data_IF_580770156653
#
_entry.id   IF_580770156653
#
_cell.length_a   1.000
_cell.length_b   1.000
_cell.length_c   1.000
_cell.angle_alpha   90.00
_cell.angle_beta   90.00
_cell.angle_gamma   90.00
#
_symmetry.space_group_name_H-M   'P 1'
#
loop_
_entity.id
_entity.type
_entity.pdbx_description
1 polymer ?
#
# COMPACT_ATOMS: atom_id res chain seq x y z
N UNK A 1 33.16 20.20 12.43
CA UNK A 1 33.54 19.64 13.92
C UNK A 1 33.12 18.31 14.06
N UNK A 2 34.17 17.66 14.08
CA UNK A 2 33.64 16.56 14.51
C UNK A 2 33.27 16.06 16.01
N UNK A 3 31.85 15.97 15.85
CA UNK A 3 31.25 15.95 17.20
C UNK A 3 31.93 14.15 17.92
N UNK A 4 32.69 14.29 18.66
CA UNK A 4 33.53 12.64 19.93
C UNK A 4 32.45 12.14 20.16
N UNK A 5 31.01 12.24 19.99
CA UNK A 5 29.90 11.51 19.93
C UNK A 5 29.33 11.04 19.34
N UNK A 6 29.86 10.80 18.02
CA UNK A 6 29.10 10.33 16.72
C UNK A 6 30.10 8.99 16.12
N UNK A 7 29.28 7.72 16.01
CA UNK A 7 30.23 6.71 15.39
C UNK A 7 30.48 6.99 13.65
N UNK A 8 31.84 6.71 13.49
CA UNK A 8 32.28 6.69 12.25
C UNK A 8 31.97 6.79 10.95
N UNK A 9 31.19 5.18 11.22
CA UNK A 9 30.64 4.42 10.55
C UNK A 9 29.24 5.33 9.51
N UNK A 10 28.32 6.22 10.38
CA UNK A 10 27.66 6.99 10.00
C UNK A 10 27.95 8.30 9.10
N UNK A 11 28.85 8.77 9.20
CA UNK A 11 29.64 9.67 8.48
C UNK A 11 30.11 9.09 7.16
N UNK A 12 30.43 8.08 6.80
CA UNK A 12 30.98 6.69 5.84
C UNK A 12 29.78 6.76 5.48
N UNK A 13 28.74 5.91 5.50
CA UNK A 13 27.48 5.83 5.01
C UNK A 13 26.59 6.86 4.51
N UNK A 14 26.66 8.29 4.92
CA UNK A 14 26.08 9.19 4.12
C UNK A 14 26.69 10.21 2.83
N UNK A 15 28.22 10.01 2.93
CA UNK A 15 29.11 10.43 2.10
C UNK A 15 28.95 9.16 1.01
N UNK A 16 29.27 8.14 1.14
CA UNK A 16 29.11 7.32 0.24
C UNK A 16 27.38 7.42 -0.45
N UNK A 17 26.58 7.43 0.20
CA UNK A 17 24.84 7.71 -0.70
C UNK A 17 25.09 8.75 -1.48
N UNK A 18 25.42 10.44 -1.02
CA UNK A 18 25.78 11.66 -1.39
C UNK A 18 26.44 11.21 -2.83
N UNK A 19 27.99 10.75 -2.49
CA UNK A 19 28.81 10.26 -3.80
C UNK A 19 28.27 9.32 -5.02
N UNK A 20 27.20 8.65 -4.25
CA UNK A 20 26.13 8.17 -5.29
C UNK A 20 24.75 8.40 -6.36
N UNK A 21 24.82 10.15 -5.94
CA UNK A 21 23.45 10.52 -5.87
C UNK A 21 22.45 9.95 -4.84
N UNK A 22 22.53 9.41 -4.15
CA UNK A 22 21.67 8.38 -3.45
C UNK A 22 20.64 9.24 -2.15
N UNK A 23 21.82 10.05 -1.38
CA UNK A 23 21.30 10.74 -0.30
C UNK A 23 19.67 11.11 -0.32
N UNK A 24 18.87 10.90 0.54
CA UNK A 24 17.66 11.17 0.75
C UNK A 24 17.65 12.26 1.51
N UNK A 25 16.95 13.59 0.67
CA UNK A 25 16.73 15.02 1.96
C UNK A 25 14.60 14.82 2.21
N UNK A 26 14.72 15.47 3.10
CA UNK A 26 13.11 16.21 3.37
C UNK A 26 13.13 17.42 2.30
N UNK A 27 11.95 17.40 2.26
CA UNK A 27 11.68 18.84 1.15
C UNK A 27 10.04 19.25 1.90
N UNK A 28 9.90 20.85 1.80
CA UNK A 28 8.35 21.23 2.07
C UNK A 28 8.01 21.92 0.80
N UNK A 29 8.89 22.71 0.00
CA UNK A 29 8.73 22.73 -1.13
C UNK A 29 8.31 21.57 -2.31
N UNK A 30 7.42 21.72 -2.57
CA UNK A 30 6.92 20.76 -3.97
C UNK A 30 5.71 21.35 -4.74
N UNK A 31 6.35 21.36 -6.36
CA UNK A 31 5.13 21.96 -7.36
C UNK A 31 3.49 21.88 -6.88
N UNK A 32 3.15 22.34 -7.69
CA UNK A 32 1.01 22.69 -7.30
C UNK A 32 0.79 21.43 -7.94
N UNK A 33 0.96 21.25 -8.97
CA UNK A 33 0.05 19.94 -9.79
C UNK A 33 0.85 18.64 -9.52
N UNK A 34 0.18 18.25 -8.21
CA UNK A 34 0.24 16.71 -7.78
C UNK A 34 0.21 15.70 -9.01
N UNK A 35 1.38 15.18 -9.19
CA UNK A 35 1.01 13.92 -9.47
C UNK A 35 2.02 12.45 -8.84
N UNK A 36 2.24 13.00 -7.69
CA UNK A 36 3.09 12.05 -6.88
C UNK A 36 2.47 11.37 -5.19
N UNK A 37 1.60 12.47 -4.56
CA UNK A 37 0.83 11.96 -3.66
C UNK A 37 0.30 10.42 -3.87
N UNK A 38 -0.34 9.72 -2.75
CA UNK A 38 -1.12 8.64 -2.57
C UNK A 38 -2.76 8.98 -2.35
N UNK A 39 -3.15 10.58 -2.57
CA UNK A 39 -4.37 10.54 -1.92
C UNK A 39 -4.98 10.46 -3.71
N UNK A 40 -5.27 9.42 -3.88
CA UNK A 40 -5.86 9.32 -5.12
C UNK A 40 -7.58 9.66 -5.55
N UNK A 41 -8.11 9.76 -4.21
CA UNK A 41 -9.61 9.92 -4.40
C UNK A 41 -9.64 11.47 -4.21
N UNK A 42 -8.37 12.33 -3.48
CA UNK A 42 -8.66 13.53 -3.16
C UNK A 42 -9.29 13.29 -2.29
N UNK A 43 -9.47 12.89 -0.91
CA UNK A 43 -10.33 12.79 0.29
C UNK A 43 -9.72 14.02 0.83
N UNK A 44 -8.30 13.93 1.67
CA UNK A 44 -7.41 14.61 1.95
C UNK A 44 -7.02 16.24 1.24
N UNK A 45 -6.58 16.18 0.09
CA UNK A 45 -6.64 17.31 -0.64
C UNK A 45 -7.38 18.15 -1.22
N UNK A 46 -8.35 18.13 -1.46
CA UNK A 46 -9.87 18.72 -1.53
C UNK A 46 -10.56 19.02 0.07
N UNK A 47 -9.75 18.43 0.91
CA UNK A 47 -10.79 19.00 2.28
C UNK A 47 -12.26 17.94 2.44
N UNK A 48 -12.44 17.13 1.65
CA UNK A 48 -13.69 16.39 1.59
C UNK A 48 -13.78 15.64 3.42
N UNK A 49 -12.81 14.99 3.67
CA UNK A 49 -12.55 13.95 4.69
C UNK A 49 -12.93 15.20 6.06
N UNK A 50 -12.20 16.55 6.20
CA UNK A 50 -12.03 17.53 6.89
C UNK A 50 -14.28 18.01 6.98
N UNK A 51 -14.27 18.53 5.86
CA UNK A 51 -15.86 18.91 5.89
C UNK A 51 -16.84 17.78 6.33
N UNK A 52 -16.63 17.03 6.17
CA UNK A 52 -17.25 15.09 6.62
C UNK A 52 -16.91 15.45 7.80
N UNK A 53 -15.76 15.11 8.87
CA UNK A 53 -15.68 15.42 10.25
C UNK A 53 -16.39 16.57 10.82
N UNK A 54 -16.65 17.58 10.50
CA UNK A 54 -17.07 18.78 11.30
C UNK A 54 -18.22 18.34 11.22
N UNK A 55 -19.19 18.01 10.14
CA UNK A 55 -20.89 17.37 10.36
C UNK A 55 -21.25 16.41 10.65
N UNK A 56 -20.45 15.25 10.71
CA UNK A 56 -20.58 14.15 10.92
C UNK A 56 -21.63 13.77 13.02
N UNK A 57 -22.50 12.85 12.62
CA UNK A 57 -22.83 12.38 13.97
C UNK A 57 -22.13 11.45 15.02
N UNK A 58 -20.90 11.46 14.43
CA UNK A 58 -19.82 10.57 15.34
C UNK A 58 -19.28 11.34 16.16
N UNK A 59 -19.58 12.26 17.00
CA UNK A 59 -18.78 12.89 17.58
C UNK A 59 -19.17 12.71 19.38
N UNK A 60 -17.55 11.89 18.75
CA UNK A 60 -17.43 11.49 20.55
C UNK A 60 -16.25 12.58 20.68
N UNK A 61 -15.94 12.66 22.31
CA UNK A 61 -15.05 13.32 22.98
C UNK A 61 -13.99 13.19 22.53
N UNK A 62 -13.20 14.35 21.80
CA UNK A 62 -11.97 14.42 21.16
C UNK A 62 -10.87 13.87 22.09
N UNK A 63 -10.75 12.81 22.27
CA UNK A 63 -9.68 12.38 23.38
C UNK A 63 -8.24 12.15 22.27
N UNK A 64 -7.33 12.98 22.16
CA UNK A 64 -6.40 13.24 20.91
C UNK A 64 -4.96 12.10 21.14
N UNK A 65 -5.45 11.51 22.06
CA UNK A 65 -4.63 10.41 22.56
C UNK A 65 -4.93 9.12 23.15
N UNK A 66 -4.63 7.95 22.83
CA UNK A 66 -4.94 6.72 23.92
C UNK A 66 -4.58 6.08 24.63
N UNK A 67 -3.26 7.26 25.10
CA UNK A 67 -2.51 6.82 26.34
C UNK A 67 -1.98 5.76 26.62
N UNK A 68 -2.13 4.21 26.26
CA UNK A 68 -1.72 3.57 26.38
C UNK A 68 -2.31 2.06 24.93
N UNK A 69 -1.71 0.93 25.21
CA UNK A 69 -2.11 0.44 24.27
C UNK A 69 -3.86 -0.74 23.89
N UNK A 70 -3.68 -1.23 22.80
CA UNK A 70 -5.11 -1.88 23.14
C UNK A 70 -5.53 -2.67 24.42
N UNK A 71 -4.51 -3.28 24.92
CA UNK A 71 -4.77 -4.44 25.70
C UNK A 71 -4.49 -3.78 27.19
N UNK A 72 -3.73 -2.57 27.07
CA UNK A 72 -4.22 -1.75 28.34
C UNK A 72 -5.19 -0.64 28.87
N UNK A 73 -5.09 0.03 28.07
CA UNK A 73 -6.23 1.42 28.51
C UNK A 73 -6.74 1.70 26.95
N UNK A 74 -6.35 1.68 25.82
CA UNK A 74 -6.57 2.33 24.88
C UNK A 74 -7.61 1.46 23.86
N UNK A 75 -8.33 0.30 24.37
CA UNK A 75 -9.43 0.21 23.39
C UNK A 75 -10.69 0.98 23.94
N UNK A 76 -11.78 0.99 23.33
CA UNK A 76 -12.96 1.37 23.70
C UNK A 76 -14.00 0.73 22.28
N UNK A 77 -15.22 0.56 23.42
CA UNK A 77 -16.46 0.17 22.31
C UNK A 77 -16.01 0.66 20.70
N UNK A 78 -16.27 1.93 20.86
CA UNK A 78 -15.77 2.46 19.60
C UNK A 78 -15.15 2.42 18.40
N UNK A 79 -13.97 1.76 19.04
CA UNK A 79 -12.56 1.04 17.82
C UNK A 79 -13.64 -0.21 17.52
N UNK A 80 -14.08 -1.16 18.88
CA UNK A 80 -14.57 -2.69 18.47
C UNK A 80 -15.98 -2.40 17.51
N UNK A 81 -17.04 -1.28 17.66
CA UNK A 81 -17.64 -1.20 16.67
C UNK A 81 -17.28 -0.61 15.36
N UNK A 82 -15.93 -0.20 14.90
CA UNK A 82 -15.40 0.43 13.98
C UNK A 82 -15.24 -0.70 13.28
N UNK A 83 -14.45 -1.76 13.55
CA UNK A 83 -13.70 -2.72 13.35
C UNK A 83 -14.85 -3.70 13.11
N UNK A 84 -16.41 -3.82 13.16
CA UNK A 84 -17.15 -4.51 12.89
C UNK A 84 -17.40 -4.11 11.63
N UNK A 85 -17.78 -2.61 11.32
CA UNK A 85 -18.53 -1.74 10.41
C UNK A 85 -17.48 -1.87 9.50
N UNK A 86 -15.88 -2.16 9.48
CA UNK A 86 -15.14 -2.45 8.23
C UNK A 86 -15.37 -3.60 8.09
N UNK A 87 -15.52 -4.57 8.87
CA UNK A 87 -15.55 -5.99 8.41
C UNK A 87 -16.56 -6.02 7.68
N UNK A 88 -17.77 -5.78 8.12
CA UNK A 88 -19.17 -5.79 7.28
C UNK A 88 -19.08 -5.07 5.81
N UNK A 89 -18.11 -3.72 6.00
CA UNK A 89 -17.96 -3.64 4.63
C UNK A 89 -17.36 -4.28 3.75
N UNK A 90 -16.18 -4.99 4.08
CA UNK A 90 -14.97 -5.65 3.27
C UNK A 90 -15.57 -7.20 3.19
N UNK A 91 -16.62 -7.17 3.29
CA UNK A 91 -17.65 -8.70 3.50
C UNK A 91 -16.56 -9.51 4.15
N UNK A 92 -16.74 -9.48 5.38
CA UNK A 92 -15.69 -10.44 6.46
C UNK A 92 -16.11 -10.80 7.48
N UNK A 93 -15.73 -11.85 8.38
CA UNK A 93 -16.16 -12.03 9.82
C UNK A 93 -15.56 -11.15 10.98
N UNK A 94 -14.28 -10.23 10.14
CA UNK A 94 -13.79 -9.69 11.77
C UNK A 94 -12.46 -8.59 10.69
N UNK A 95 -12.54 -8.08 11.71
CA UNK A 95 -11.26 -6.50 11.22
C UNK A 95 -10.60 -6.34 12.55
N UNK A 96 -9.52 -6.01 12.48
CA UNK A 96 -8.37 -5.48 13.65
C UNK A 96 -7.71 -4.08 13.53
N UNK A 97 -8.02 -3.09 13.98
CA UNK A 97 -7.17 -1.56 13.15
C UNK A 97 -5.72 -1.95 13.99
N UNK A 98 -4.91 -1.34 12.87
CA UNK A 98 -3.47 -0.91 13.17
C UNK A 98 -3.01 0.33 13.10
N UNK A 99 -1.95 0.58 14.11
CA UNK A 99 -1.77 2.36 14.04
C UNK A 99 -1.13 2.47 11.70
N UNK A 100 -0.60 1.38 11.24
CA UNK A 100 0.36 1.76 10.18
C UNK A 100 -0.49 0.80 9.35
N UNK A 101 -0.01 0.63 7.85
CA UNK A 101 -0.24 -0.92 7.29
C UNK A 101 1.50 -1.26 7.01
N UNK A 102 2.53 -0.64 7.69
CA UNK A 102 3.65 -1.30 8.08
C UNK A 102 3.22 -1.99 8.98
N UNK A 103 2.89 -1.30 10.14
CA UNK A 103 2.82 -2.25 11.69
C UNK A 103 1.81 -3.44 11.63
N UNK A 104 0.58 -3.42 10.45
CA UNK A 104 0.19 -4.31 10.23
C UNK A 104 0.71 -5.40 9.57
N UNK A 105 1.37 -5.02 8.61
CA UNK A 105 1.88 -5.98 7.79
C UNK A 105 3.24 -6.66 8.35
N UNK A 106 4.03 -6.15 9.27
CA UNK A 106 4.81 -6.68 10.25
C UNK A 106 4.50 -7.41 11.23
N UNK A 107 3.32 -7.21 11.80
CA UNK A 107 2.36 -8.50 12.58
C UNK A 107 2.03 -9.10 12.45
N UNK A 108 0.94 -9.25 11.02
CA UNK A 108 0.71 -10.49 10.48
C UNK A 108 1.86 -11.53 10.10
N UNK A 109 3.17 -10.79 9.26
CA UNK A 109 3.65 -11.94 8.72
C UNK A 109 4.91 -12.17 9.68
N UNK A 110 4.58 -11.52 11.05
CA UNK A 110 5.92 -12.03 12.10
C UNK A 110 5.30 -13.12 13.03
N UNK A 111 4.04 -13.01 13.03
CA UNK A 111 3.47 -13.49 14.49
C UNK A 111 2.49 -14.91 13.60
N UNK A 112 1.89 -15.02 12.49
CA UNK A 112 1.33 -15.99 12.08
C UNK A 112 2.01 -17.18 11.03
N UNK A 113 2.77 -17.19 10.21
CA UNK A 113 3.53 -18.28 10.29
C UNK A 113 4.47 -18.80 11.04
N UNK A 114 4.58 -20.07 11.16
CA UNK A 114 5.51 -20.73 12.29
C UNK A 114 6.56 -21.39 11.61
N UNK A 115 7.75 -21.72 12.55
CA UNK A 115 8.89 -22.37 12.24
C UNK A 115 8.77 -23.50 10.97
N UNK A 116 7.85 -24.37 11.23
CA UNK A 116 6.87 -25.49 10.30
C UNK A 116 6.41 -25.05 9.13
N UNK A 117 6.34 -23.66 8.65
CA UNK A 117 5.65 -22.94 7.39
C UNK A 117 6.60 -22.57 6.58
N UNK A 118 5.96 -22.37 5.31
CA UNK A 118 6.60 -21.75 4.04
C UNK A 118 5.49 -20.37 4.01
N UNK A 119 6.48 -19.63 3.89
CA UNK A 119 6.29 -18.54 3.00
C UNK A 119 6.45 -18.39 2.17
N UNK A 120 6.06 -17.96 0.74
CA UNK A 120 5.94 -17.90 -0.69
C UNK A 120 5.41 -16.18 -0.69
N UNK A 121 6.64 -15.43 -1.44
CA UNK A 121 6.05 -14.27 -2.39
C UNK A 121 6.31 -13.58 -3.33
N UNK A 122 6.10 -12.64 -3.81
CA UNK A 122 6.13 -11.96 -5.17
C UNK A 122 7.16 -11.31 -4.57
N UNK A 123 8.42 -11.40 -5.64
CA UNK A 123 9.97 -10.51 -5.29
C UNK A 123 9.71 -8.65 -5.42
N UNK A 124 8.33 -8.30 -5.85
CA UNK A 124 8.16 -7.05 -5.95
C UNK A 124 7.54 -6.26 -4.74
N UNK A 125 7.15 -7.27 -3.31
CA UNK A 125 5.97 -6.95 -2.59
C UNK A 125 6.73 -5.71 -1.98
N UNK A 126 5.96 -4.78 -1.34
CA UNK A 126 6.16 -3.80 -0.14
C UNK A 126 7.12 -4.28 1.29
N UNK A 127 8.33 -3.36 1.28
CA UNK A 127 9.42 -3.56 2.74
C UNK A 127 8.91 -3.78 3.57
N UNK A 128 8.02 -3.62 4.24
CA UNK A 128 6.75 -3.68 5.13
C UNK A 128 6.70 -5.56 5.24
N UNK A 129 6.34 -6.37 4.37
CA UNK A 129 5.69 -7.15 4.34
C UNK A 129 6.62 -8.15 4.31
N UNK A 130 8.30 -7.47 3.79
CA UNK A 130 9.04 -8.51 3.74
C UNK A 130 10.26 -8.23 4.85
N UNK A 131 9.96 -7.13 5.87
CA UNK A 131 10.80 -7.31 7.38
C UNK A 131 9.36 -8.00 8.17
N UNK A 132 8.57 -7.94 7.95
CA UNK A 132 7.75 -8.65 8.63
C UNK A 132 7.80 -10.48 8.31
N UNK A 133 7.87 -10.76 7.21
CA UNK A 133 8.79 -12.20 6.87
C UNK A 133 9.87 -12.85 7.59
N UNK A 134 10.93 -11.81 7.23
CA UNK A 134 12.05 -11.52 8.34
C UNK A 134 12.36 -11.62 9.45
N UNK A 135 11.87 -11.22 10.18
CA UNK A 135 11.50 -10.84 11.67
C UNK A 135 10.17 -12.44 12.13
N UNK A 136 9.67 -13.11 11.15
CA UNK A 136 9.14 -14.25 11.26
C UNK A 136 9.65 -15.25 11.61
N UNK A 137 9.60 -16.75 11.69
CA UNK A 137 10.39 -17.52 12.01
C UNK A 137 10.02 -18.76 11.11
N UNK A 138 9.15 -18.39 9.77
CA UNK A 138 9.15 -19.67 8.69
C UNK A 138 10.14 -19.68 7.63
N UNK A 139 10.30 -20.34 7.15
CA UNK A 139 11.16 -21.14 5.92
C UNK A 139 10.51 -19.60 4.89
N UNK A 140 11.34 -18.99 4.09
CA UNK A 140 10.73 -18.55 2.68
C UNK A 140 11.51 -18.43 1.76
N UNK A 141 10.45 -18.03 0.39
CA UNK A 141 10.87 -18.28 -0.74
C UNK A 141 10.62 -17.24 -1.36
N UNK A 142 11.15 -16.17 -2.55
CA UNK A 142 10.43 -15.64 -3.16
C UNK A 142 10.30 -16.05 -4.75
N UNK A 143 9.66 -15.60 -5.62
CA UNK A 143 9.05 -16.40 -6.78
C UNK A 143 9.32 -14.94 -7.97
N UNK A 144 9.41 -15.19 -8.91
CA UNK A 144 9.25 -13.77 -10.04
C UNK A 144 7.99 -13.19 -10.22
N UNK A 145 8.49 -11.85 -9.81
CA UNK A 145 7.50 -10.84 -10.32
C UNK A 145 5.88 -11.43 -11.16
N UNK A 146 4.82 -11.34 -10.21
CA UNK A 146 3.53 -12.23 -11.29
C UNK A 146 3.92 -13.33 -12.21
N UNK A 147 4.38 -14.26 -12.49
CA UNK A 147 5.11 -15.21 -12.46
C UNK A 147 4.37 -16.82 -12.15
N UNK A 148 3.05 -17.09 -12.53
CA UNK A 148 2.15 -18.38 -11.64
C UNK A 148 2.93 -20.07 -11.88
N UNK A 149 3.83 -19.84 -12.85
CA UNK A 149 4.65 -21.18 -13.11
C UNK A 149 5.65 -21.24 -11.86
N UNK A 150 6.50 -20.16 -11.83
CA UNK A 150 7.35 -20.15 -10.93
C UNK A 150 6.84 -20.60 -9.46
N UNK A 151 5.42 -19.32 -9.45
CA UNK A 151 4.53 -19.91 -7.95
C UNK A 151 4.19 -21.32 -7.85
N UNK A 152 4.15 -21.76 -8.96
CA UNK A 152 3.64 -23.16 -9.14
C UNK A 152 4.38 -23.81 -8.62
N UNK A 153 5.57 -24.17 -9.16
CA UNK A 153 6.89 -24.68 -9.27
C UNK A 153 7.29 -25.33 -7.56
N UNK A 154 7.41 -23.79 -6.89
CA UNK A 154 8.07 -23.95 -5.58
C UNK A 154 6.58 -24.62 -4.52
N UNK A 155 5.36 -24.19 -5.04
CA UNK A 155 4.11 -25.03 -4.04
C UNK A 155 4.38 -26.40 -4.39
N UNK A 156 4.79 -27.10 -5.75
CA UNK A 156 4.91 -28.16 -5.97
C UNK A 156 6.13 -28.91 -5.02
N UNK A 157 7.14 -28.07 -5.46
CA UNK A 157 8.07 -29.10 -4.41
C UNK A 157 8.10 -29.00 -2.94
N UNK A 158 7.01 -28.17 -2.72
CA UNK A 158 7.41 -27.48 -1.13
C UNK A 158 5.95 -28.29 0.08
N UNK A 159 4.96 -28.54 -0.96
CA UNK A 159 3.34 -28.65 -0.52
C UNK A 159 3.82 -30.39 0.49
N UNK A 160 4.91 -31.03 0.43
CA UNK A 160 4.62 -31.86 1.42
C UNK A 160 5.62 -31.97 2.58
N UNK A 161 6.41 -30.71 2.23
CA UNK A 161 7.79 -30.82 3.54
C UNK A 161 7.48 -29.57 4.71
N UNK A 162 6.14 -28.97 4.62
CA UNK A 162 5.41 -27.74 5.28
C UNK A 162 4.51 -27.85 5.97
N UNK A 163 3.91 -27.65 7.21
CA UNK A 163 2.80 -27.58 7.51
C UNK A 163 1.48 -26.48 6.71
N UNK A 164 2.00 -25.44 6.59
CA UNK A 164 1.29 -25.09 5.82
C UNK A 164 2.08 -23.67 4.74
N UNK A 165 1.65 -23.36 3.62
CA UNK A 165 2.02 -22.61 2.64
C UNK A 165 1.35 -21.01 2.98
N UNK A 166 1.98 -19.87 2.95
CA UNK A 166 1.54 -18.80 2.54
C UNK A 166 1.59 -18.17 1.66
N UNK A 167 0.94 -17.60 0.64
CA UNK A 167 1.12 -16.96 -0.48
C UNK A 167 0.92 -15.23 0.12
N UNK A 168 1.91 -14.37 -0.27
CA UNK A 168 1.91 -12.91 -0.32
C UNK A 168 2.03 -12.30 -1.33
N UNK A 169 1.33 -11.42 -1.99
CA UNK A 169 1.13 -10.69 -2.71
C UNK A 169 0.69 -9.06 -2.56
N UNK A 170 1.08 -8.57 -3.55
CA UNK A 170 0.19 -6.87 -3.53
C UNK A 170 -1.32 -6.80 -4.33
N UNK A 171 -2.02 -6.46 -4.27
CA UNK A 171 -3.05 -6.63 -5.33
C UNK A 171 -2.37 -5.39 -6.34
N UNK A 172 -1.73 -4.70 -6.04
CA UNK A 172 -1.45 -3.66 -6.77
C UNK A 172 -0.33 -3.08 -6.47
N UNK A 173 0.76 -3.57 -6.81
CA UNK A 173 2.12 -3.04 -6.91
C UNK A 173 2.56 -1.64 -6.90
N UNK A 174 3.52 -0.86 -5.75
CA UNK A 174 3.31 0.16 -5.10
C UNK A 174 4.03 1.18 -6.60
N UNK A 175 5.30 0.31 -6.93
CA UNK A 175 6.17 0.58 -7.68
C UNK A 175 5.69 1.02 -9.33
N UNK A 176 5.09 0.45 -9.94
CA UNK A 176 4.70 -0.22 -11.30
C UNK A 176 3.70 0.00 -11.60
N UNK A 177 2.60 -0.47 -10.50
CA UNK A 177 1.24 0.15 -10.67
C UNK A 177 0.32 -1.14 -11.63
N UNK A 178 1.05 -1.99 -11.62
CA UNK A 178 0.60 -3.39 -12.22
C UNK A 178 -0.49 -3.98 -11.05
N UNK A 179 -0.54 -5.06 -11.58
CA UNK A 179 -1.68 -5.98 -10.99
C UNK A 179 -1.47 -7.48 -10.58
N UNK A 180 -1.30 -7.63 -9.19
CA UNK A 180 -1.33 -9.23 -9.14
C UNK A 180 -2.74 -10.43 -10.23
N UNK A 181 -2.18 -11.27 -10.55
CA UNK A 181 -2.90 -12.21 -11.55
C UNK A 181 -3.82 -13.15 -10.36
N UNK A 182 -4.51 -12.62 -9.81
CA UNK A 182 -5.22 -12.79 -8.50
C UNK A 182 -6.15 -13.78 -8.58
N UNK A 183 -6.75 -14.19 -9.82
CA UNK A 183 -7.58 -15.22 -10.53
C UNK A 183 -7.00 -16.73 -10.42
N UNK A 184 -5.63 -16.12 -11.30
CA UNK A 184 -4.69 -17.57 -11.79
C UNK A 184 -4.10 -18.43 -10.39
N UNK A 185 -3.42 -16.77 -9.53
CA UNK A 185 -3.06 -17.93 -7.86
C UNK A 185 -4.59 -18.07 -7.42
N UNK A 186 -5.82 -17.57 -7.05
CA UNK A 186 -6.80 -18.19 -6.12
C UNK A 186 -7.58 -19.70 -7.29
N UNK A 187 -7.02 -19.52 -8.46
CA UNK A 187 -7.49 -21.14 -8.67
C UNK A 187 -6.06 -22.18 -8.90
N UNK A 188 -4.92 -21.60 -8.65
CA UNK A 188 -3.84 -22.24 -8.53
C UNK A 188 -4.00 -22.83 -7.02
N UNK A 189 -4.51 -22.16 -6.52
CA UNK A 189 -4.67 -22.51 -4.71
C UNK A 189 -5.98 -23.71 -4.48
N UNK A 190 -6.59 -23.46 -5.16
CA UNK A 190 -8.09 -24.27 -4.43
C UNK A 190 -8.08 -25.72 -4.45
N UNK A 191 -6.91 -26.24 -4.75
CA UNK A 191 -7.26 -27.95 -4.49
C UNK A 191 -5.92 -28.00 -3.59
N UNK A 192 -5.40 -27.05 -2.82
CA UNK A 192 -4.59 -27.02 -1.81
C UNK A 192 -4.82 -27.05 -0.78
N UNK A 193 -5.50 -27.49 0.27
CA UNK A 193 -5.88 -27.54 1.54
C UNK A 193 -5.30 -26.46 2.73
N UNK A 194 -3.85 -26.80 2.82
CA UNK A 194 -2.92 -26.44 3.33
C UNK A 194 -1.84 -24.99 2.82
N UNK A 195 -2.51 -24.36 1.70
CA UNK A 195 -2.05 -22.91 0.81
C UNK A 195 -2.91 -21.83 1.66
N UNK A 196 -2.41 -20.61 1.46
CA UNK A 196 -3.79 -19.31 2.02
C UNK A 196 -2.78 -18.33 1.47
N UNK A 197 -3.74 -17.49 0.73
CA UNK A 197 -3.44 -15.93 0.27
C UNK A 197 -3.38 -15.40 1.54
N UNK A 198 -2.48 -14.33 0.95
CA UNK A 198 -2.78 -12.83 1.76
C UNK A 198 -2.25 -12.24 0.81
N UNK A 199 -3.11 -10.86 1.02
CA UNK A 199 -3.19 -10.25 -0.12
C UNK A 199 -2.86 -8.50 0.72
N UNK A 200 -2.14 -7.73 0.18
CA UNK A 200 -1.89 -6.58 0.82
C UNK A 200 -2.60 -5.27 -0.47
N UNK A 201 -3.87 -5.13 -0.14
CA UNK A 201 -5.32 -4.36 -0.63
C UNK A 201 -4.43 -2.76 -0.76
N UNK A 202 -3.46 -1.87 0.14
CA UNK A 202 -3.15 -0.82 0.10
C UNK A 202 -3.54 0.04 -0.96
N UNK A 203 -3.36 -0.34 -2.11
CA UNK A 203 -3.10 0.82 -3.20
C UNK A 203 -4.70 0.93 -4.14
N UNK A 204 -5.43 -0.65 -3.90
CA UNK A 204 -6.82 -0.87 -4.47
C UNK A 204 -7.92 -0.75 -3.52
N UNK A 205 -7.69 -0.02 -2.28
CA UNK A 205 -8.70 0.35 -1.68
C UNK A 205 -9.45 1.72 -1.95
N UNK A 206 -10.52 2.29 -2.34
CA UNK A 206 -11.07 3.29 -3.01
C UNK A 206 -11.05 3.37 -4.33
N UNK A 207 -9.68 2.32 -5.42
CA UNK A 207 -9.17 2.33 -6.85
C UNK A 207 -10.21 1.65 -7.36
N UNK A 208 -10.47 0.06 -7.08
CA UNK A 208 -10.85 -0.71 -7.45
C UNK A 208 -12.38 -1.05 -6.92
N UNK A 209 -13.25 -2.17 -7.52
CA UNK A 209 -14.39 -2.98 -6.78
C UNK A 209 -15.99 -1.90 -6.64
N UNK A 210 -16.53 -2.33 -6.04
CA UNK A 210 -17.61 -1.94 -5.66
C UNK A 210 -17.82 -0.87 -4.54
N UNK A 211 -18.11 0.56 -4.13
CA UNK A 211 -17.91 1.64 -3.66
C UNK A 211 -16.22 1.20 -3.26
N UNK A 212 -15.36 1.05 -4.27
CA UNK A 212 -13.36 1.14 -3.66
C UNK A 212 -13.09 0.20 -2.55
N UNK A 213 -13.66 -0.80 -2.57
CA UNK A 213 -13.64 -1.89 -1.84
C UNK A 213 -12.66 -2.99 -2.18
N UNK A 214 -11.98 -2.72 -2.70
CA UNK A 214 -10.33 -3.37 -3.30
C UNK A 214 -10.38 -3.86 -4.59
N UNK A 215 -9.22 -4.79 -5.03
CA UNK A 215 -9.38 -5.41 -6.44
C UNK A 215 -9.77 -7.02 -5.66
N UNK A 216 -9.50 -7.66 -4.65
CA UNK A 216 -9.91 -8.89 -4.20
C UNK A 216 -12.25 -8.68 -4.38
N UNK A 217 -12.25 -7.79 -4.30
CA UNK A 217 -14.36 -7.44 -3.98
C UNK A 217 -14.21 -6.89 -5.03
N UNK A 218 -13.43 -6.30 -6.43
CA UNK A 218 -13.17 -6.73 -7.93
C UNK A 218 -13.70 -7.45 -8.98
N UNK A 219 -12.87 -9.04 -8.38
CA UNK A 219 -12.92 -10.10 -8.35
C UNK A 219 -13.30 -11.25 -8.37
N UNK A 220 -14.07 -10.93 -7.23
CA UNK A 220 -15.12 -11.80 -6.00
C UNK A 220 -14.42 -13.02 -5.50
N UNK A 221 -13.15 -12.79 -4.86
CA UNK A 221 -12.42 -13.26 -4.63
C UNK A 221 -12.05 -13.12 -3.06
N UNK A 222 -12.88 -12.08 -2.23
CA UNK A 222 -12.62 -11.75 -1.07
C UNK A 222 -12.74 -13.47 -0.21
N UNK A 223 -13.76 -13.98 -0.21
CA UNK A 223 -13.83 -15.43 0.78
C UNK A 223 -12.87 -16.53 0.66
N UNK A 224 -11.87 -16.05 -0.52
CA UNK A 224 -10.44 -17.41 -0.91
C UNK A 224 -9.17 -16.97 -0.30
N UNK A 225 -9.58 -15.64 0.71
CA UNK A 225 -8.47 -14.50 0.78
C UNK A 225 -8.25 -15.13 2.06
N UNK A 226 -7.15 -15.56 3.11
CA UNK A 226 -6.99 -15.63 4.00
C UNK A 226 -6.98 -14.73 5.52
N UNK A 227 -6.61 -13.57 4.50
CA UNK A 227 -6.06 -12.13 5.27
C UNK A 227 -6.04 -11.24 4.15
N UNK A 228 -6.59 -9.54 3.98
CA UNK A 228 -6.57 -8.84 3.42
C UNK A 228 -6.16 -7.80 3.94
N UNK A 229 -4.79 -6.74 3.70
CA UNK A 229 -4.67 -5.50 4.40
C UNK A 229 -5.44 -4.34 3.58
N UNK A 230 -5.65 -3.31 4.19
CA UNK A 230 -6.22 -2.41 4.04
C UNK A 230 -5.40 -0.97 4.67
N UNK A 231 -4.73 0.09 3.80
CA UNK A 231 -4.03 0.82 4.21
C UNK A 231 -5.03 2.50 4.09
N UNK A 232 -5.27 3.18 5.26
CA UNK A 232 -5.67 4.17 5.08
C UNK A 232 -5.28 5.57 4.63
N UNK A 233 -3.99 5.87 4.92
CA UNK A 233 -3.14 6.74 5.04
C UNK A 233 -2.83 6.84 3.07
N UNK A 234 -4.13 6.78 2.35
CA UNK A 234 -3.48 6.40 0.39
C UNK A 234 -4.78 7.23 0.10
N UNK A 235 -5.48 6.51 -0.99
CA UNK A 235 -6.68 6.94 -1.46
C UNK A 235 -7.75 7.54 -0.55
N UNK A 236 -7.88 6.80 0.90
CA UNK A 236 -8.42 6.93 2.28
C UNK A 236 -8.39 8.88 2.91
N UNK A 237 -7.23 9.14 2.44
CA UNK A 237 -6.85 10.56 3.11
C UNK A 237 -6.55 10.58 4.44
N UNK A 238 -6.53 9.34 5.60
CA UNK A 238 -6.48 9.24 6.96
C UNK A 238 -5.25 8.41 7.03
N UNK A 239 -5.30 8.19 8.32
CA UNK A 239 -4.50 7.33 8.76
C UNK A 239 -5.11 6.23 9.90
N UNK A 240 -3.52 4.85 9.56
CA UNK A 240 -4.17 3.85 9.99
C UNK A 240 -4.43 2.70 9.23
N UNK A 241 -4.49 1.25 9.96
CA UNK A 241 -5.16 -0.16 8.27
C UNK A 241 -5.91 -0.65 9.39
N UNK A 242 -5.74 -1.51 8.28
CA UNK A 242 -6.79 -2.93 8.82
C UNK A 242 -6.72 -4.39 8.32
N UNK A 243 -6.41 -5.42 9.16
CA UNK A 243 -6.29 -6.73 8.86
C UNK A 243 -7.74 -6.95 8.52
N UNK A 244 -8.32 -7.65 7.51
CA UNK A 244 -9.66 -8.54 7.64
C UNK A 244 -9.49 -9.58 7.26
N UNK A 245 -10.28 -10.54 7.83
CA UNK A 245 -10.30 -12.16 7.58
C UNK A 245 -11.34 -13.02 8.64
N UNK A 246 -10.67 -13.78 9.36
CA UNK A 246 -11.54 -15.10 10.03
C UNK A 246 -11.52 -14.19 11.39
N UNK A 247 -12.34 -14.46 12.27
CA UNK A 247 -12.68 -13.77 13.59
C UNK A 247 -11.14 -14.92 14.37
N UNK A 248 -10.99 -15.67 14.11
CA UNK A 248 -9.74 -16.60 14.97
C UNK A 248 -8.22 -15.92 14.46
N UNK A 249 -8.39 -15.25 13.27
CA UNK A 249 -6.88 -14.22 12.87
C UNK A 249 -6.92 -13.33 13.65
N UNK A 250 -7.62 -12.31 14.11
CA UNK A 250 -8.06 -11.64 14.79
C UNK A 250 -7.67 -11.62 16.01
N UNK A 251 -8.31 -12.88 16.67
CA UNK A 251 -7.95 -13.17 17.97
C UNK A 251 -6.76 -13.74 18.23
N UNK A 252 -6.54 -13.84 17.11
CA UNK A 252 -4.76 -14.83 17.00
C UNK A 252 -4.05 -13.67 17.47
N UNK A 253 -4.05 -12.63 16.14
CA UNK A 253 -2.89 -10.92 16.10
C UNK A 253 -3.27 -10.51 17.59
N UNK A 254 -4.60 -10.09 17.90
CA UNK A 254 -4.76 -9.62 19.23
C UNK A 254 -3.48 -10.11 20.37
N UNK A 255 -3.30 -11.34 20.42
CA UNK A 255 -2.44 -11.85 21.45
C UNK A 255 -0.80 -12.35 21.30
N UNK A 256 -0.44 -12.43 19.77
CA UNK A 256 0.69 -12.57 19.30
C UNK A 256 1.44 -11.37 18.48
N UNK A 257 0.51 -10.49 17.35
CA UNK A 257 1.24 -9.40 17.24
C UNK A 257 2.19 -8.53 17.76
N UNK A 258 3.16 -8.38 17.86
CA UNK A 258 3.80 -7.82 18.96
C UNK A 258 3.62 -6.09 18.12
N UNK A 259 3.67 -5.66 16.86
CA UNK A 259 3.68 -4.72 16.45
C UNK A 259 1.79 -3.91 16.74
N UNK A 260 0.77 -4.69 17.43
CA UNK A 260 -0.39 -4.19 17.78
C UNK A 260 0.14 -4.30 19.84
N UNK A 261 0.57 -5.45 20.61
CA UNK A 261 0.66 -5.53 21.57
C UNK A 261 1.55 -4.37 22.04
N UNK A 262 2.14 -4.17 21.59
CA UNK A 262 3.71 -3.51 22.59
C UNK A 262 3.83 -1.83 21.58
N UNK A 263 2.28 -1.47 21.41
CA UNK A 263 2.18 -0.03 20.34
C UNK A 263 1.18 0.62 21.61
N UNK A 264 1.36 1.69 21.54
CA UNK A 264 0.48 2.41 22.12
C UNK A 264 -1.25 2.87 20.53
N UNK A 265 -2.48 2.55 20.80
CA UNK A 265 -3.43 2.09 20.34
C UNK A 265 -3.73 3.79 19.45
N UNK A 266 -4.12 3.23 17.96
CA UNK A 266 -4.51 4.64 17.05
C UNK A 266 -5.67 5.17 18.02
N UNK A 267 -5.41 7.13 18.38
CA UNK A 267 -6.76 7.68 19.05
C UNK A 267 -8.00 7.39 17.96
N UNK A 268 -9.15 7.41 19.06
CA UNK A 268 -10.24 7.60 18.65
C UNK A 268 -10.50 8.77 17.19
N UNK A 269 -9.81 9.89 17.30
CA UNK A 269 -10.14 11.04 16.04
C UNK A 269 -9.77 10.16 14.97
N UNK A 270 -8.53 9.43 14.85
CA UNK A 270 -8.03 8.47 13.60
C UNK A 270 -9.14 7.54 13.36
N UNK A 271 -9.50 6.96 14.27
CA UNK A 271 -10.43 6.10 14.17
C UNK A 271 -12.06 6.54 13.32
N UNK A 272 -12.16 7.76 14.35
CA UNK A 272 -13.57 8.33 13.37
C UNK A 272 -13.11 9.04 12.09
N UNK A 273 -12.09 9.48 11.74
CA UNK A 273 -11.53 9.55 10.48
C UNK A 273 -11.96 8.73 9.33
N UNK A 274 -11.24 7.40 9.92
CA UNK A 274 -11.52 6.13 8.67
C UNK A 274 -12.49 5.91 9.05
N UNK A 275 -13.57 5.81 9.91
CA UNK A 275 -15.21 5.80 9.90
C UNK A 275 -15.93 6.77 8.82
N UNK A 276 -15.46 7.76 8.63
CA UNK A 276 -15.68 9.13 7.45
C UNK A 276 -15.32 8.69 6.41
N UNK A 277 -14.36 8.82 6.01
CA UNK A 277 -13.71 8.32 4.76
C UNK A 277 -14.68 6.64 4.05
N UNK A 278 -14.76 5.62 4.88
CA UNK A 278 -15.66 4.99 4.32
C UNK A 278 -16.92 5.55 3.96
N UNK A 279 -17.90 6.39 4.90
CA UNK A 279 -19.00 7.16 3.93
C UNK A 279 -18.87 7.73 2.89
N UNK A 280 -17.13 8.35 2.91
CA UNK A 280 -16.95 9.31 1.53
C UNK A 280 -16.75 8.48 0.12
N UNK A 281 -16.57 6.87 0.50
CA UNK A 281 -16.93 5.74 -0.28
C UNK A 281 -17.75 5.86 -0.78
N UNK A 282 -19.08 5.86 0.03
CA UNK A 282 -20.03 5.43 -0.68
C UNK A 282 -21.23 6.58 -1.39
N UNK A 283 -20.84 7.73 -0.26
CA UNK A 283 -21.82 9.27 -0.62
C UNK A 283 -21.33 9.57 -1.86
N UNK A 284 -19.68 9.88 -2.46
CA UNK A 284 -19.06 10.47 -3.22
C UNK A 284 -18.65 9.85 -4.45
N UNK A 285 -19.06 10.24 -5.97
CA UNK A 285 -18.23 10.01 -7.13
C UNK A 285 -16.88 9.93 -6.83
N UNK A 286 -15.84 10.53 -6.18
CA UNK A 286 -14.65 10.51 -6.49
C UNK A 286 -13.70 9.20 -7.26
N UNK A 287 -14.68 8.22 -6.57
CA UNK A 287 -13.90 6.93 -7.62
C UNK A 287 -14.02 6.57 -9.19
N UNK A 288 -15.55 7.39 -9.08
CA UNK A 288 -15.89 7.35 -10.87
C UNK A 288 -15.00 8.62 -11.46
N UNK A 289 -15.09 9.15 -10.84
CA UNK A 289 -13.72 10.79 -11.22
C UNK A 289 -12.47 10.09 -11.46
N UNK A 290 -11.96 9.77 -10.28
CA UNK A 290 -10.33 9.13 -10.73
C UNK A 290 -10.48 7.65 -11.99
N UNK A 291 -11.02 6.89 -12.30
CA UNK A 291 -11.17 5.99 -12.80
C UNK A 291 -11.44 6.48 -14.49
N UNK A 292 -12.07 7.61 -14.43
CA UNK A 292 -11.98 8.56 -15.60
C UNK A 292 -10.70 9.25 -15.84
N UNK A 293 -10.44 9.33 -15.36
CA UNK A 293 -8.48 10.39 -15.24
C UNK A 293 -7.93 9.33 -15.84
N UNK A 294 -7.49 8.19 -14.95
CA UNK A 294 -6.92 7.03 -15.52
C UNK A 294 -7.02 6.68 -16.47
N UNK A 295 -8.44 6.09 -17.04
CA UNK A 295 -8.92 5.80 -18.60
C UNK A 295 -8.65 6.94 -19.80
N UNK A 296 -8.67 8.12 -18.86
CA UNK A 296 -8.49 9.28 -20.16
C UNK A 296 -6.75 9.36 -20.07
N UNK A 297 -5.74 9.27 -19.07
CA UNK A 297 -4.22 9.28 -19.26
C UNK A 297 -4.03 7.72 -20.27
N UNK A 298 -4.38 6.63 -19.74
CA UNK A 298 -3.91 4.97 -20.66
C UNK A 298 -4.59 5.49 -22.15
N UNK A 299 -5.90 6.17 -22.40
CA UNK A 299 -5.79 6.21 -23.83
C UNK A 299 -5.16 7.23 -24.71
N UNK A 300 -4.16 7.84 -23.95
CA UNK A 300 -3.52 8.95 -24.85
C UNK A 300 -1.96 8.44 -24.36
N UNK A 301 -1.34 7.35 -23.66
CA UNK A 301 -0.01 6.99 -23.57
C UNK A 301 0.32 5.62 -23.63
N UNK A 302 -0.84 4.62 -23.96
CA UNK A 302 -1.00 3.20 -23.92
C UNK A 302 -0.07 3.10 -25.87
N UNK A 303 0.66 4.01 -26.34
CA UNK A 303 1.56 3.23 -27.25
C UNK A 303 2.84 4.02 -26.90
N UNK A 304 3.08 4.84 -24.98
CA UNK A 304 4.62 5.09 -25.22
C UNK A 304 5.07 3.27 -24.43
N UNK A 305 5.98 2.88 -25.10
CA UNK A 305 6.57 1.65 -24.72
C UNK A 305 7.32 1.87 -23.24
N UNK A 306 8.11 2.71 -23.09
CA UNK A 306 8.95 3.04 -21.45
C UNK A 306 7.95 3.24 -20.29
N UNK A 307 6.55 3.25 -20.69
CA UNK A 307 5.40 3.86 -19.70
C UNK A 307 4.97 2.33 -19.00
N UNK A 308 5.44 1.83 -18.05
CA UNK A 308 4.60 0.46 -17.33
C UNK A 308 3.00 0.56 -17.78
N UNK A 309 2.65 -0.64 -18.35
CA UNK A 309 1.37 -0.63 -18.69
C UNK A 309 0.65 -0.90 -16.90
N UNK A 310 -0.16 -0.21 -16.66
CA UNK A 310 -0.93 -0.06 -15.48
C UNK A 310 -3.07 0.22 -15.58
N UNK A 311 -3.63 -0.08 -14.80
CA UNK A 311 -4.85 0.20 -15.11
C UNK A 311 -4.89 0.27 -13.76
N UNK A 312 -4.09 1.22 -12.73
CA UNK A 312 -4.59 1.52 -11.63
C UNK A 312 -4.08 3.10 -11.44
N UNK A 313 -4.12 3.80 -10.21
CA UNK A 313 -3.88 4.76 -10.26
C UNK A 313 -2.55 5.33 -10.04
N UNK A 314 -1.28 4.14 -10.77
CA UNK A 314 0.41 4.83 -10.48
C UNK A 314 0.56 4.48 -11.60
N UNK A 315 1.55 5.10 -12.42
CA UNK A 315 2.32 4.93 -13.57
C UNK A 315 3.56 5.12 -13.31
N UNK A 316 4.31 4.45 -14.00
CA UNK A 316 5.76 4.35 -14.31
C UNK A 316 6.31 4.68 -15.29
N UNK A 317 7.20 5.75 -15.51
CA UNK A 317 8.33 5.98 -16.66
C UNK A 317 9.49 5.54 -16.84
N UNK A 318 9.58 4.37 -17.24
CA UNK A 318 11.14 3.63 -17.01
C UNK A 318 12.10 4.47 -17.66
N UNK A 319 13.68 4.95 -17.04
CA UNK A 319 14.27 5.99 -17.91
C UNK A 319 15.69 5.47 -17.87
N UNK A 320 15.86 3.89 -16.87
CA UNK A 320 16.85 3.00 -17.35
C UNK A 320 18.04 3.95 -16.35
N UNK A 321 18.49 5.18 -15.65
CA UNK A 321 19.17 5.62 -14.77
C UNK A 321 18.82 6.68 -13.69
N UNK A 322 19.11 6.48 -12.79
CA UNK A 322 19.08 7.28 -11.57
C UNK A 322 19.48 9.18 -12.01
N UNK A 323 20.71 9.34 -12.59
CA UNK A 323 20.23 10.84 -13.36
C UNK A 323 19.51 10.69 -14.17
N UNK A 324 19.23 10.36 -15.27
CA UNK A 324 18.10 10.19 -15.97
C UNK A 324 16.72 10.54 -15.34
N UNK A 325 16.63 9.84 -14.49
CA UNK A 325 15.23 9.85 -13.29
C UNK A 325 14.86 11.51 -12.50
N UNK A 326 16.48 11.68 -12.28
CA UNK A 326 16.41 12.87 -11.08
C UNK A 326 16.29 14.02 -12.89
N UNK A 327 16.89 14.37 -13.78
CA UNK A 327 17.06 14.90 -14.94
C UNK A 327 14.90 15.24 -15.24
N UNK A 328 14.42 13.97 -15.08
CA UNK A 328 12.88 14.27 -15.64
C UNK A 328 12.21 14.94 -14.95
N UNK A 329 12.36 14.71 -13.24
CA UNK A 329 11.90 14.56 -12.25
C UNK A 329 12.08 16.52 -11.68
N UNK A 330 13.59 17.12 -12.25
CA UNK A 330 13.78 18.41 -12.19
C UNK A 330 12.92 19.37 -13.51
N UNK A 331 12.77 18.61 -15.16
CA UNK A 331 12.35 18.86 -15.87
C UNK A 331 10.65 19.22 -15.43
N UNK A 332 9.75 18.06 -14.71
CA UNK A 332 8.51 18.03 -14.48
C UNK A 332 8.50 18.76 -13.60
N UNK A 333 9.00 19.67 -12.41
CA UNK A 333 9.24 20.44 -11.42
C UNK A 333 9.68 21.98 -11.99
N UNK A 334 9.91 22.10 -13.18
CA UNK A 334 10.15 23.92 -13.85
C UNK A 334 8.52 23.95 -14.46
N UNK A 335 8.09 22.51 -14.57
CA UNK A 335 6.45 23.06 -15.16
C UNK A 335 5.76 23.24 -13.98
N UNK A 336 5.75 23.20 -12.84
CA UNK A 336 5.11 23.07 -11.60
C UNK A 336 4.77 21.49 -11.38
N UNK A 337 4.87 20.68 -12.23
CA UNK A 337 4.49 19.22 -11.60
C UNK A 337 5.22 18.37 -10.80
N UNK A 338 4.75 18.02 -9.80
CA UNK A 338 5.21 17.14 -8.80
C UNK A 338 5.11 15.63 -8.99
N UNK A 339 6.67 15.06 -9.40
CA UNK A 339 6.05 13.76 -9.96
C UNK A 339 7.77 13.00 -8.91
N UNK A 340 7.60 12.36 -8.62
CA UNK A 340 9.00 11.52 -7.73
C UNK A 340 10.02 10.88 -8.96
N UNK A 341 11.10 10.94 -8.94
CA UNK A 341 11.90 9.69 -9.40
C UNK A 341 12.10 8.77 -8.29
N UNK A 342 12.11 7.23 -8.86
CA UNK A 342 12.20 6.64 -8.05
C UNK A 342 13.40 5.45 -8.64
N UNK A 343 14.43 5.59 -7.40
CA UNK A 343 16.15 5.37 -8.06
C UNK A 343 16.71 4.01 -7.58
N UNK A 344 17.46 3.66 -7.81
CA UNK A 344 17.94 1.77 -7.44
C UNK A 344 18.67 2.74 -5.99
N UNK A 345 19.03 1.94 -4.41
CA UNK A 345 18.40 0.18 -5.38
C UNK A 345 16.75 0.16 -4.51
N UNK A 346 16.16 1.00 -4.51
CA UNK A 346 14.62 1.27 -4.44
C UNK A 346 14.02 0.01 -5.43
N UNK A 347 14.29 0.40 -7.12
CA UNK A 347 14.31 -0.43 -7.80
C UNK A 347 15.71 -1.31 -8.51
N UNK A 348 15.61 -2.24 -9.37
CA UNK A 348 17.01 -2.67 -10.02
C UNK A 348 17.32 -1.90 -11.14
N UNK A 349 19.13 -1.70 -10.56
CA UNK A 349 19.86 -0.77 -11.64
C UNK A 349 18.91 -0.90 -13.03
N UNK A 350 19.33 -0.26 -13.92
CA UNK A 350 18.67 -0.32 -15.27
C UNK A 350 17.20 0.26 -15.21
N UNK A 351 16.52 -0.01 -14.37
CA UNK A 351 14.86 0.23 -14.60
C UNK A 351 14.70 1.30 -13.10
N UNK A 352 16.01 2.51 -13.45
CA UNK A 352 15.02 3.56 -12.79
C UNK A 352 14.22 4.53 -13.24
N UNK A 353 13.04 4.99 -12.72
CA UNK A 353 11.79 5.21 -13.25
C UNK A 353 11.37 7.04 -12.42
N UNK A 354 10.27 7.22 -13.20
CA UNK A 354 9.49 8.61 -12.62
C UNK A 354 8.28 7.91 -12.41
N UNK A 355 7.73 8.09 -11.25
CA UNK A 355 6.40 7.47 -10.72
C UNK A 355 5.32 8.48 -10.59
N UNK A 356 3.98 8.39 -11.04
CA UNK A 356 3.19 9.39 -11.50
C UNK A 356 2.09 8.41 -10.65
N UNK A 357 0.91 9.25 -9.73
CA UNK A 357 0.12 9.10 -9.48
C UNK A 357 -1.44 10.16 -9.95
N UNK A 358 -2.28 9.32 -10.92
CA UNK A 358 -3.69 9.96 -10.93
C UNK A 358 -4.52 9.91 -9.83
N UNK A 359 -5.00 11.62 -9.70
CA UNK A 359 -5.60 11.22 -9.21
C UNK A 359 -6.94 11.99 -9.15
N UNK A 360 -8.32 11.85 -8.78
CA UNK A 360 -9.73 12.61 -8.82
C UNK A 360 -9.69 13.89 -9.06
N UNK A 361 -8.54 14.51 -8.53
CA UNK A 361 -8.46 16.38 -8.48
C UNK A 361 -8.05 16.36 -9.43
N UNK A 362 -6.86 15.88 -10.50
CA UNK A 362 -6.31 16.07 -11.79
C UNK A 362 -7.29 16.54 -12.62
N UNK A 363 -7.33 17.79 -13.18
CA UNK A 363 -7.52 18.21 -14.38
C UNK A 363 -7.27 17.88 -15.38
N UNK A 364 -8.41 17.75 -16.91
CA UNK A 364 -7.83 17.50 -18.43
C UNK A 364 -6.66 18.23 -18.81
N UNK A 365 -5.83 19.63 -18.35
CA UNK A 365 -5.21 20.26 -18.91
C UNK A 365 -3.98 19.58 -18.01
N UNK A 366 -3.88 19.76 -16.65
CA UNK A 366 -2.94 19.24 -16.06
C UNK A 366 -2.62 18.03 -16.46
N UNK A 367 -3.06 17.31 -16.76
CA UNK A 367 -2.84 15.56 -17.56
C UNK A 367 -2.87 16.07 -18.81
N UNK A 368 -2.94 16.53 -19.45
CA UNK A 368 -2.39 16.73 -20.93
C UNK A 368 -0.88 17.36 -21.10
N UNK A 369 -0.64 18.29 -20.30
CA UNK A 369 0.63 18.99 -19.71
C UNK A 369 1.76 17.69 -18.92
N UNK A 370 1.20 16.79 -18.31
CA UNK A 370 2.12 15.60 -17.92
C UNK A 370 2.77 14.73 -19.14
N UNK A 371 1.54 14.39 -20.08
CA UNK A 371 1.73 14.08 -21.04
C UNK A 371 2.65 13.99 -22.29
N UNK A 372 2.52 15.58 -22.13
CA UNK A 372 3.46 16.48 -22.98
C UNK A 372 4.86 16.58 -22.66
N UNK A 373 5.31 16.38 -21.51
CA UNK A 373 6.68 16.48 -21.02
C UNK A 373 6.97 14.82 -21.35
N UNK A 374 6.24 13.88 -20.91
CA UNK A 374 6.43 12.25 -20.99
C UNK A 374 7.33 12.66 -22.64
N UNK A 375 6.00 12.72 -23.77
CA UNK A 375 6.17 12.71 -24.75
C UNK A 375 7.74 13.10 -25.14
N UNK A 376 8.05 14.34 -24.69
CA UNK A 376 8.88 15.30 -25.03
C UNK A 376 9.95 14.76 -24.64
N UNK A 377 10.48 13.42 -23.77
CA UNK A 377 11.35 12.89 -23.08
C UNK A 377 12.04 11.53 -23.95
N UNK A 378 11.12 11.33 -24.75
CA UNK A 378 11.41 10.31 -25.24
C UNK A 378 12.21 10.70 -26.49
#
# INVERSE_FOLDING_TARGET
MSGKNIPNHLFKALAEREQKGMLRKLTTNYPSIDFCSNDYLGFSKLGLLSKKLETSNLKQETVYGSTGSRLISGNSTFVEEAEKQIALFHHASSALIFNSGYDANLGLLSSVPQKDDLVLFDELIHASLYDGIRLGHATHYKFKHNNIDALKDLIQRHQHNFKNIYVVVESVYSMDGDLAPLLEITELLKIQENVFLIVDEAHAIGVFGNQGRGLCNALGIEKKCFARIYTYGKAMGCHGAAIVGDELLSNYLINFSRSFIYTTALPNHSVNAILNAYQLLIETNQKDVLQNNISYFYSKTNTIKALIKSQSAIHSLVVGSNNKADLMEKKLALKNIYAKAIKSPTVKEGTERVRFCIHAFNTKQETDLLIEQIQSTL
#
